data_IF_230377042675
#
_entry.id   IF_230377042675
#
_cell.length_a   1.000
_cell.length_b   1.000
_cell.length_c   1.000
_cell.angle_alpha   90.00
_cell.angle_beta   90.00
_cell.angle_gamma   90.00
#
_symmetry.space_group_name_H-M   'P 1'
#
loop_
_entity.id
_entity.type
_entity.pdbx_description
1 polymer ?
#
# COMPACT_ATOMS: atom_id res chain seq x y z
N UNK A 1 11.66 5.67 -10.63
CA UNK A 1 10.95 4.88 -10.01
C UNK A 1 9.53 5.33 -9.57
N UNK A 2 8.36 4.62 -9.75
CA UNK A 2 6.88 4.94 -9.96
C UNK A 2 6.53 4.22 -8.70
N UNK A 3 5.74 4.89 -7.82
CA UNK A 3 5.30 4.40 -6.78
C UNK A 3 3.70 4.43 -6.26
N UNK A 4 2.89 3.36 -6.43
CA UNK A 4 2.03 3.10 -5.89
C UNK A 4 1.49 3.49 -4.08
N UNK A 5 0.87 4.62 -4.12
CA UNK A 5 0.10 4.65 -2.77
C UNK A 5 -1.21 4.31 -2.31
N UNK A 6 -1.43 3.52 -1.44
CA UNK A 6 -3.45 3.42 -1.56
C UNK A 6 -3.71 3.91 -0.02
N UNK A 7 -4.41 4.65 -0.05
CA UNK A 7 -4.25 5.41 1.59
C UNK A 7 -6.04 6.61 1.47
N UNK A 8 -6.47 5.86 2.15
CA UNK A 8 -8.15 6.92 1.97
C UNK A 8 -7.87 8.08 2.78
N UNK A 9 -7.10 8.33 3.64
CA UNK A 9 -6.84 9.86 4.49
C UNK A 9 -6.42 10.68 3.61
N UNK A 10 -6.97 11.61 3.34
CA UNK A 10 -6.02 12.33 2.10
C UNK A 10 -5.16 13.21 2.39
N UNK A 11 -5.32 13.69 3.90
CA UNK A 11 -4.16 14.53 4.22
C UNK A 11 -2.46 14.01 4.44
N UNK A 12 -3.17 12.47 4.62
CA UNK A 12 -1.97 11.51 4.78
C UNK A 12 -1.40 11.51 3.52
N UNK A 13 -2.44 10.73 2.65
CA UNK A 13 -2.15 10.74 1.58
C UNK A 13 -1.11 11.90 0.59
N UNK A 14 -2.20 13.66 0.93
CA UNK A 14 -1.10 14.50 0.30
C UNK A 14 0.09 14.69 1.20
N UNK A 15 0.52 14.25 2.17
CA UNK A 15 1.80 14.57 2.88
C UNK A 15 2.74 13.30 2.06
N UNK A 16 2.54 12.19 2.52
CA UNK A 16 3.40 11.05 1.77
C UNK A 16 3.34 11.13 0.27
N UNK A 17 2.40 11.68 -0.78
CA UNK A 17 2.79 11.82 -1.90
C UNK A 17 3.74 13.20 -2.13
N UNK A 18 3.68 14.21 -1.35
CA UNK A 18 4.32 15.42 -1.93
C UNK A 18 5.74 15.13 -1.36
N UNK A 19 5.97 14.62 -0.33
CA UNK A 19 7.43 13.50 0.17
C UNK A 19 7.93 12.97 -0.66
N UNK A 20 7.47 11.86 -1.25
CA UNK A 20 8.10 11.09 -1.99
C UNK A 20 8.29 11.77 -3.49
N UNK A 21 7.81 12.84 -4.19
CA UNK A 21 7.51 13.76 -5.22
C UNK A 21 8.89 14.45 -4.97
N UNK A 22 8.90 15.06 -3.97
CA UNK A 22 9.86 15.94 -3.85
C UNK A 22 11.06 15.43 -3.70
N UNK A 23 11.35 13.76 -3.15
CA UNK A 23 12.69 12.93 -3.20
C UNK A 23 12.50 12.56 -5.08
N UNK A 24 11.82 13.08 -6.06
CA UNK A 24 11.80 12.43 -7.28
C UNK A 24 11.22 10.99 -7.76
N UNK A 25 10.27 10.60 -7.00
CA UNK A 25 9.04 9.83 -7.42
C UNK A 25 8.32 10.20 -7.89
N UNK A 26 8.37 9.23 -8.91
CA UNK A 26 6.38 9.93 -9.52
C UNK A 26 5.45 8.27 -8.65
N UNK A 27 4.62 9.19 -8.00
CA UNK A 27 3.59 8.83 -6.99
C UNK A 27 2.03 8.81 -7.88
N UNK A 28 1.15 7.27 -7.73
CA UNK A 28 -0.29 7.22 -8.30
C UNK A 28 -0.58 7.09 -6.80
N UNK A 29 -1.83 8.19 -6.89
CA UNK A 29 -2.49 7.68 -5.43
C UNK A 29 -3.85 7.04 -5.63
N UNK A 30 -4.06 5.88 -5.36
CA UNK A 30 -5.45 5.32 -5.06
C UNK A 30 -6.00 5.30 -3.00
N UNK A 31 -7.15 6.01 -3.30
CA UNK A 31 -8.14 6.50 -2.10
C UNK A 31 -8.75 5.24 -1.67
N UNK A 32 -9.05 4.13 -2.20
CA UNK A 32 -9.71 2.63 -1.57
C UNK A 32 -8.98 1.74 -2.14
N UNK A 33 -9.05 0.60 -1.41
CA UNK A 33 -8.59 -1.08 -1.93
C UNK A 33 -8.67 -1.17 -3.26
N UNK A 34 -10.44 -1.10 -3.97
CA UNK A 34 -10.99 -1.46 -5.74
C UNK A 34 -10.01 -0.64 -6.34
N UNK A 35 -9.95 0.92 -6.08
CA UNK A 35 -8.55 1.53 -6.90
C UNK A 35 -7.76 0.63 -6.88
N UNK A 36 -6.78 0.93 -6.00
CA UNK A 36 -5.60 0.06 -5.45
C UNK A 36 -5.35 -1.28 -6.32
N UNK A 37 -6.13 -2.21 -6.23
CA UNK A 37 -5.83 -3.10 -6.89
C UNK A 37 -6.15 -2.90 -8.55
N UNK A 38 -7.03 -2.32 -9.17
CA UNK A 38 -7.03 -2.05 -10.52
C UNK A 38 -5.16 -1.59 -10.45
N UNK A 39 -4.71 -0.62 -10.13
CA UNK A 39 -3.87 0.04 -10.67
C UNK A 39 -2.80 -0.84 -10.50
N UNK A 40 -2.45 -1.90 -9.23
CA UNK A 40 -1.25 -2.52 -9.13
C UNK A 40 -1.19 -3.57 -10.31
N UNK A 41 -2.56 -3.74 -10.81
CA UNK A 41 -2.79 -5.19 -11.84
C UNK A 41 -2.62 -4.60 -13.12
N UNK A 42 -2.96 -3.58 -13.48
CA UNK A 42 -2.61 -2.91 -14.57
C UNK A 42 -1.44 -2.20 -15.07
N UNK A 43 -1.01 -1.49 -14.08
CA UNK A 43 0.70 -0.54 -14.12
C UNK A 43 2.00 -1.32 -13.56
N UNK A 44 2.46 -0.63 -14.10
CA UNK A 44 4.25 -0.90 -13.39
C UNK A 44 4.01 -0.25 -12.40
N UNK A 45 4.71 -0.72 -11.40
CA UNK A 45 5.50 0.35 -10.01
C UNK A 45 6.24 -0.75 -9.57
N UNK A 46 7.42 -0.15 -8.96
CA UNK A 46 8.46 -0.45 -8.06
C UNK A 46 8.38 -0.32 -6.71
N UNK A 47 7.44 0.11 -6.33
CA UNK A 47 7.24 -0.68 -4.64
C UNK A 47 5.37 0.22 -4.06
N UNK A 48 4.91 -0.83 -3.94
CA UNK A 48 3.08 -0.10 -3.36
C UNK A 48 3.59 -0.15 -1.72
N UNK A 49 3.27 1.24 -1.57
CA UNK A 49 2.74 1.44 -0.15
C UNK A 49 1.01 1.19 0.13
N UNK A 50 0.75 0.53 1.09
CA UNK A 50 -0.89 0.26 1.37
C UNK A 50 -0.97 0.38 2.85
N UNK A 51 -2.14 1.46 2.83
CA UNK A 51 -2.73 1.25 4.21
C UNK A 51 -3.66 -0.07 4.55
N UNK A 52 -3.31 -0.61 5.60
CA UNK A 52 -4.70 -1.79 6.32
C UNK A 52 -5.93 -1.46 6.29
N UNK A 53 -6.12 -0.18 6.61
CA UNK A 53 -7.50 0.13 7.11
C UNK A 53 -8.46 0.44 6.03
N UNK A 54 -8.86 0.17 4.53
CA UNK A 54 -9.42 0.70 3.30
C UNK A 54 -10.47 0.45 3.65
N UNK A 55 -11.50 1.31 2.83
CA UNK A 55 -13.21 0.97 2.15
C UNK A 55 -12.81 0.57 1.36
N UNK A 56 -13.93 -0.37 0.59
CA UNK A 56 -14.42 -1.23 -0.63
C UNK A 56 -13.39 -2.53 -0.42
N UNK A 57 -12.22 -2.56 0.02
CA UNK A 57 -11.22 -4.02 -0.39
C UNK A 57 -10.54 -3.31 0.92
N UNK A 58 -9.99 -4.30 1.84
CA UNK A 58 -8.73 -4.54 3.22
C UNK A 58 -7.48 -4.05 2.17
N UNK A 59 -6.34 -3.68 3.10
CA UNK A 59 -4.76 -3.62 2.64
C UNK A 59 -4.47 -5.47 2.37
N UNK A 60 -5.22 -6.17 3.36
CA UNK A 60 -4.37 -6.91 2.97
C UNK A 60 -4.80 -8.29 2.23
N UNK A 61 -6.14 -8.24 1.93
CA UNK A 61 -7.16 -8.84 0.94
C UNK A 61 -5.95 -8.15 -0.25
N UNK A 62 -6.31 -6.91 -0.39
CA UNK A 62 -5.72 -6.61 -1.77
C UNK A 62 -4.08 -7.20 -2.09
N UNK A 63 -3.26 -7.08 -0.82
CA UNK A 63 -2.28 -7.61 -1.37
C UNK A 63 -1.94 -9.26 -1.87
N UNK A 64 -3.25 -10.01 -0.83
CA UNK A 64 -3.58 -11.29 -1.51
C UNK A 64 -3.73 -11.50 -3.06
N UNK A 65 -4.24 -10.47 -3.65
CA UNK A 65 -4.99 -10.72 -4.50
C UNK A 65 -3.53 -10.04 -5.81
N UNK A 66 -3.11 -9.54 -5.68
CA UNK A 66 -1.97 -8.93 -5.99
C UNK A 66 -0.70 -10.03 -6.65
N UNK A 67 -0.83 -10.68 -4.91
CA UNK A 67 0.18 -11.94 -5.21
C UNK A 67 -0.57 -13.48 -5.92
N UNK A 68 -2.01 -13.34 -5.91
CA UNK A 68 -2.38 -14.54 -6.72
C UNK A 68 -2.62 -14.35 -8.54
N UNK A 69 -2.20 -13.08 -8.44
CA UNK A 69 -1.98 -12.52 -10.15
C UNK A 69 -0.49 -12.56 -10.59
N UNK A 70 0.42 -13.35 -10.05
CA UNK A 70 1.84 -13.52 -10.13
C UNK A 70 2.54 -12.43 -10.20
N UNK A 71 1.95 -11.46 -9.49
CA UNK A 71 2.24 -9.50 -9.17
C UNK A 71 3.21 -9.84 -8.35
N UNK A 72 4.53 -9.11 -8.47
CA UNK A 72 5.88 -9.27 -7.74
C UNK A 72 6.56 -7.86 -6.87
N UNK A 73 5.72 -7.04 -7.61
CA UNK A 73 5.99 -5.86 -6.93
C UNK A 73 6.21 -5.72 -5.58
N UNK A 74 7.10 -5.13 -4.58
CA UNK A 74 7.28 -4.88 -3.29
C UNK A 74 6.44 -4.10 -2.34
N UNK A 75 5.83 -4.48 -1.57
CA UNK A 75 4.79 -3.77 -0.71
C UNK A 75 5.19 -3.39 0.52
N UNK A 76 4.75 -2.25 0.86
CA UNK A 76 5.36 -1.72 2.23
C UNK A 76 3.84 -1.65 3.00
N UNK A 77 3.86 -1.91 4.13
CA UNK A 77 2.41 -1.60 4.79
C UNK A 77 3.10 -0.57 5.63
N UNK A 78 1.78 0.38 5.49
CA UNK A 78 1.59 1.85 6.32
C UNK A 78 0.22 1.10 7.40
N UNK A 79 0.63 1.20 8.76
CA UNK A 79 -0.84 0.72 9.40
C UNK A 79 -0.78 1.42 11.28
N UNK A 80 -2.28 1.86 11.54
CA UNK A 80 -2.25 2.18 13.17
C UNK A 80 -2.11 1.16 13.85
N UNK A 81 -2.54 0.21 13.24
CA UNK A 81 -2.20 -1.31 14.00
C UNK A 81 -0.93 -1.70 14.52
N UNK A 82 -0.60 -1.75 15.72
CA UNK A 82 0.61 -2.35 16.41
C UNK A 82 0.97 -3.69 16.95
N UNK A 83 -0.08 -4.53 16.44
CA UNK A 83 0.38 -6.17 17.01
C UNK A 83 0.98 -6.64 16.47
N UNK A 84 1.89 -7.73 17.86
CA UNK A 84 2.51 -8.05 16.67
C UNK A 84 2.05 -9.56 15.22
N UNK A 85 0.55 -9.64 15.96
CA UNK A 85 0.03 -10.71 15.00
C UNK A 85 -0.53 -9.88 13.64
N UNK A 86 -1.00 -8.33 13.70
CA UNK A 86 -1.20 -7.87 12.56
C UNK A 86 0.19 -7.78 11.52
N UNK A 87 1.30 -7.63 12.65
CA UNK A 87 2.86 -7.70 11.27
C UNK A 87 2.73 -9.09 10.57
N UNK A 88 3.05 -10.48 11.62
CA UNK A 88 2.91 -11.91 11.34
C UNK A 88 1.40 -12.01 10.05
N UNK A 89 0.34 -11.49 10.05
CA UNK A 89 -0.97 -11.77 9.13
C UNK A 89 -0.12 -11.10 7.61
N UNK A 90 0.48 -9.40 8.10
CA UNK A 90 0.96 -8.63 6.71
C UNK A 90 2.01 -9.42 5.62
N UNK A 91 3.00 -10.38 6.73
CA UNK A 91 3.91 -10.47 6.06
C UNK A 91 3.91 -11.96 5.42
N UNK A 92 2.59 -12.82 6.44
CA UNK A 92 2.29 -14.20 5.86
C UNK A 92 1.50 -14.05 4.14
N UNK A 93 0.62 -12.96 4.31
CA UNK A 93 -0.28 -12.49 3.44
C UNK A 93 0.72 -11.76 2.12
N UNK A 94 1.90 -11.53 1.98
CA UNK A 94 2.48 -10.95 0.94
C UNK A 94 3.50 -9.68 1.02
N UNK A 95 3.10 -9.24 1.71
CA UNK A 95 4.15 -7.67 2.25
C UNK A 95 5.31 -8.43 2.40
N UNK A 96 6.41 -7.42 2.10
CA UNK A 96 7.20 -6.97 2.12
C UNK A 96 8.07 -6.62 3.58
N UNK A 97 7.48 -5.64 3.60
CA UNK A 97 7.55 -4.99 4.71
C UNK A 97 6.48 -4.36 5.55
N UNK A 98 6.56 -3.87 6.77
CA UNK A 98 5.36 -3.51 7.62
C UNK A 98 6.12 -2.45 8.63
N UNK A 99 5.46 -0.99 8.56
CA UNK A 99 5.71 -0.14 9.29
C UNK A 99 4.38 0.52 10.24
N UNK A 100 4.36 0.46 11.63
CA UNK A 100 3.56 0.72 12.01
C UNK A 100 3.39 2.21 11.92
N UNK A 101 2.08 2.92 11.79
CA UNK A 101 1.45 4.45 11.83
C UNK A 101 1.76 5.24 12.86
N UNK A 102 2.26 6.17 13.76
CA UNK A 102 2.28 6.84 14.92
C UNK A 102 1.17 7.78 14.64
N UNK A 103 0.16 7.67 14.79
CA UNK A 103 -1.16 9.02 14.94
C UNK A 103 -1.47 9.60 16.03
#
# INVERSE_FOLDING_TARGET
MRLLLVEDDIKIAQFVTNGLREAGFAVDHAVDGEEGLHLALTEPYDLAIVDLMLPKLDGLTLIEKVRENKINTPVLILSAKRSVDDRVDGLRKGSDYYLAQFG
#
